data_IF_445100623693
#
_entry.id   IF_445100623693
#
_cell.length_a   1.000
_cell.length_b   1.000
_cell.length_c   1.000
_cell.angle_alpha   90.00
_cell.angle_beta   90.00
_cell.angle_gamma   90.00
#
_symmetry.space_group_name_H-M   'P 1'
#
loop_
_entity.id
_entity.type
_entity.pdbx_description
1 polymer ?
#
# COMPACT_ATOMS: atom_id res chain seq x y z
N UNK A 1 4.27 10.56 20.79
CA UNK A 1 3.75 10.86 19.98
C UNK A 1 3.49 11.89 19.61
N UNK A 2 4.63 12.51 19.07
CA UNK A 2 4.55 13.54 18.40
C UNK A 2 5.12 13.81 17.01
N UNK A 3 5.00 12.72 16.35
CA UNK A 3 5.28 12.21 14.67
C UNK A 3 4.42 12.40 13.77
N UNK A 4 3.01 12.54 14.49
CA UNK A 4 1.69 12.87 13.38
C UNK A 4 1.32 13.76 13.55
N UNK A 5 1.61 14.55 13.78
CA UNK A 5 1.39 16.14 13.72
C UNK A 5 1.63 16.88 12.19
N UNK A 6 2.82 16.36 11.56
CA UNK A 6 3.67 16.94 10.84
C UNK A 6 2.54 16.50 9.65
N UNK A 7 2.54 15.11 9.52
CA UNK A 7 1.82 14.55 8.59
C UNK A 7 0.63 14.94 7.69
N UNK A 8 -0.12 15.41 8.79
CA UNK A 8 -1.56 16.19 8.76
C UNK A 8 -1.55 17.56 8.08
N UNK A 9 -0.40 18.36 8.15
CA UNK A 9 -0.45 19.90 7.79
C UNK A 9 0.35 20.09 6.49
N UNK A 10 0.29 18.77 5.54
CA UNK A 10 0.59 18.73 4.13
C UNK A 10 0.02 18.14 3.56
N UNK A 11 -1.49 17.95 3.45
CA UNK A 11 -2.64 17.00 3.32
C UNK A 11 -3.87 17.74 2.29
N UNK A 12 -3.62 17.95 1.07
CA UNK A 12 -4.82 18.51 -0.13
C UNK A 12 -5.56 17.73 -0.13
N UNK A 13 -6.58 17.54 0.35
CA UNK A 13 -7.79 16.58 0.20
C UNK A 13 -8.62 16.93 -1.41
N UNK A 14 -8.03 15.36 -2.20
CA UNK A 14 -9.01 15.62 -3.29
C UNK A 14 -10.60 15.07 -3.30
N UNK A 15 -10.77 16.43 -3.39
CA UNK A 15 -12.15 16.55 -3.38
C UNK A 15 -12.85 16.17 -4.67
N UNK A 16 -14.04 14.83 -4.96
CA UNK A 16 -14.55 14.20 -5.50
C UNK A 16 -15.80 14.37 -5.28
N UNK A 17 -16.89 14.76 -6.20
CA UNK A 17 -17.96 14.25 -6.04
C UNK A 17 -19.10 12.90 -5.30
N UNK A 18 -19.25 13.02 -4.26
CA UNK A 18 -20.14 11.65 -3.35
C UNK A 18 -21.16 12.17 -3.18
N UNK A 19 -21.96 10.71 -3.91
CA UNK A 19 -23.49 10.94 -3.74
C UNK A 19 -24.18 9.75 -3.19
N UNK A 20 -25.08 9.57 -2.18
CA UNK A 20 -25.62 8.69 -1.50
C UNK A 20 -26.77 7.85 -2.61
N UNK A 21 -26.49 6.53 -3.05
CA UNK A 21 -27.29 6.21 -4.13
C UNK A 21 -28.29 5.28 -3.74
N UNK A 22 -28.67 5.05 -2.05
CA UNK A 22 -29.63 4.18 -1.08
C UNK A 22 -29.10 3.22 -1.39
N UNK A 23 -29.60 1.62 -1.90
CA UNK A 23 -29.44 0.34 -1.96
C UNK A 23 -29.44 0.26 -3.19
N UNK A 24 -28.02 -1.10 -3.18
CA UNK A 24 -27.87 -1.88 -4.68
C UNK A 24 -28.09 -3.27 -5.01
N UNK A 25 -28.74 -4.17 -5.18
CA UNK A 25 -28.73 -5.50 -4.94
C UNK A 25 -27.75 -5.90 -6.39
N UNK A 26 -27.25 -6.72 -5.36
CA UNK A 26 -25.73 -7.62 -6.43
C UNK A 26 -26.49 -8.83 -6.67
N UNK A 27 -26.38 -10.00 -7.71
CA UNK A 27 -26.71 -10.75 -8.24
C UNK A 27 -25.70 -11.56 -8.26
N UNK A 28 -25.03 -12.68 -7.34
CA UNK A 28 -23.96 -13.17 -7.71
C UNK A 28 -24.32 -14.41 -8.52
N UNK A 29 -23.52 -14.83 -9.78
CA UNK A 29 -23.38 -16.05 -10.50
C UNK A 29 -22.27 -16.96 -9.90
N UNK A 30 -22.89 -17.87 -8.86
CA UNK A 30 -21.81 -19.35 -8.25
C UNK A 30 -21.33 -19.83 -9.59
N UNK A 31 -20.47 -20.09 -10.30
CA UNK A 31 -20.46 -20.97 -11.00
C UNK A 31 -20.91 -21.22 -12.11
N UNK A 32 -21.42 -19.79 -13.29
CA UNK A 32 -22.02 -19.65 -13.87
C UNK A 32 -23.78 -19.82 -13.92
N UNK A 33 -24.16 -19.88 -12.64
CA UNK A 33 -25.39 -20.49 -12.13
C UNK A 33 -25.88 -19.33 -11.37
N UNK A 34 -27.11 -19.11 -11.45
CA UNK A 34 -28.10 -17.80 -11.11
C UNK A 34 -28.40 -17.99 -9.80
N UNK A 35 -28.08 -19.27 -9.07
CA UNK A 35 -28.70 -19.73 -7.86
C UNK A 35 -28.14 -19.38 -6.38
N UNK A 36 -27.78 -18.19 -6.99
CA UNK A 36 -27.14 -17.13 -5.63
C UNK A 36 -27.93 -16.58 -5.18
N UNK A 37 -28.30 -16.17 -3.58
CA UNK A 37 -29.13 -15.19 -2.94
C UNK A 37 -28.73 -13.52 -3.38
N UNK A 38 -30.25 -13.00 -4.04
CA UNK A 38 -29.51 -11.36 -3.93
C UNK A 38 -28.50 -11.23 -2.54
N UNK A 39 -27.66 -10.13 -2.58
CA UNK A 39 -27.50 -9.23 -1.49
C UNK A 39 -27.23 -7.83 -1.47
N UNK A 40 -28.04 -7.27 -0.77
CA UNK A 40 -28.35 -5.81 -1.12
C UNK A 40 -27.58 -5.37 -0.13
N UNK A 41 -26.77 -4.24 -0.61
CA UNK A 41 -25.87 -3.30 0.20
C UNK A 41 -26.66 -1.83 -0.12
N UNK A 42 -26.46 -1.87 1.03
CA UNK A 42 -27.21 -0.34 1.53
C UNK A 42 -26.25 0.16 1.87
N UNK A 43 -26.52 2.10 1.84
CA UNK A 43 -25.53 3.05 1.60
C UNK A 43 -24.65 3.28 0.81
N UNK A 44 -25.14 2.62 -0.60
CA UNK A 44 -24.00 2.78 -1.32
C UNK A 44 -23.90 4.23 -1.76
N UNK A 45 -22.57 4.60 -2.26
CA UNK A 45 -21.82 6.03 -2.82
C UNK A 45 -21.16 5.67 -4.25
N UNK A 46 -22.12 6.67 -4.93
CA UNK A 46 -21.41 7.24 -6.12
C UNK A 46 -20.78 7.92 -6.41
N UNK A 47 -19.61 7.50 -6.84
CA UNK A 47 -18.41 8.87 -7.11
C UNK A 47 -17.92 8.67 -8.81
N UNK A 48 -18.31 9.46 -9.56
CA UNK A 48 -18.37 9.50 -10.89
C UNK A 48 -17.06 9.43 -11.64
N UNK A 49 -15.88 9.46 -10.52
CA UNK A 49 -14.37 9.53 -11.08
C UNK A 49 -13.84 8.21 -10.83
N UNK A 50 -14.50 7.43 -10.14
CA UNK A 50 -13.62 6.16 -10.18
C UNK A 50 -14.52 4.91 -11.66
N UNK A 51 -13.44 4.91 -12.56
CA UNK A 51 -13.57 3.65 -13.91
C UNK A 51 -14.51 2.40 -13.44
N UNK A 52 -14.63 1.96 -12.01
CA UNK A 52 -14.56 0.71 -11.53
C UNK A 52 -15.42 0.79 -10.35
N UNK A 53 -16.13 -0.26 -9.83
CA UNK A 53 -17.00 0.00 -8.60
C UNK A 53 -15.95 -0.50 -7.56
N UNK A 54 -16.53 -0.31 -6.10
CA UNK A 54 -15.26 -0.76 -5.32
C UNK A 54 -16.61 -1.18 -3.99
N UNK A 55 -16.06 -2.52 -3.75
CA UNK A 55 -16.80 -3.20 -1.94
C UNK A 55 -15.81 -3.17 -1.14
N UNK A 56 -16.84 -2.38 -0.20
CA UNK A 56 -15.74 -2.31 1.24
C UNK A 56 -15.87 -3.63 1.89
N UNK A 57 -14.54 -4.37 1.72
CA UNK A 57 -14.85 -6.00 2.71
C UNK A 57 -15.19 -5.95 4.33
N UNK A 58 -13.99 -4.61 4.85
CA UNK A 58 -14.47 -4.59 5.98
C UNK A 58 -15.84 -3.80 6.56
N UNK A 59 -16.47 -3.46 6.05
CA UNK A 59 -17.97 -3.00 5.97
C UNK A 59 -18.95 -3.61 5.96
N UNK A 60 -18.36 -4.84 4.87
CA UNK A 60 -19.17 -6.09 4.68
C UNK A 60 -19.32 -7.01 6.02
N UNK A 61 -17.70 -7.21 6.54
CA UNK A 61 -17.15 -8.13 7.74
C UNK A 61 -18.03 -7.81 9.46
N UNK A 62 -18.00 -5.94 9.38
CA UNK A 62 -18.48 -5.48 10.58
C UNK A 62 -20.19 -4.99 10.69
N UNK A 63 -20.67 -4.99 9.67
CA UNK A 63 -22.09 -4.25 9.13
C UNK A 63 -22.88 -5.57 9.08
N UNK A 64 -23.05 -6.53 8.08
CA UNK A 64 -23.39 -7.86 7.45
C UNK A 64 -22.93 -8.82 7.54
N UNK A 65 -22.07 -9.26 8.54
CA UNK A 65 -22.15 -10.89 8.81
C UNK A 65 -21.26 -11.45 8.06
N UNK A 66 -20.22 -10.37 7.05
CA UNK A 66 -19.54 -11.20 6.02
C UNK A 66 -18.18 -12.00 6.39
N UNK A 67 -18.03 -13.24 6.50
CA UNK A 67 -16.72 -13.72 6.34
C UNK A 67 -16.13 -13.72 5.57
N UNK A 68 -14.27 -12.73 5.31
CA UNK A 68 -14.16 -12.76 3.98
C UNK A 68 -12.84 -13.73 4.08
N UNK A 69 -12.34 -14.50 3.18
CA UNK A 69 -11.83 -15.56 2.83
C UNK A 69 -10.46 -15.33 2.01
N UNK A 70 -9.37 -14.63 2.52
CA UNK A 70 -8.14 -14.41 0.99
C UNK A 70 -7.31 -15.83 1.13
N UNK A 71 -7.49 -16.74 -0.22
CA UNK A 71 -7.08 -17.83 -0.80
C UNK A 71 -5.56 -16.97 -1.82
N UNK A 72 -4.67 -17.97 -2.37
CA UNK A 72 -3.55 -17.35 -3.10
C UNK A 72 -4.19 -16.78 -4.26
N UNK A 73 -5.41 -17.49 -4.93
CA UNK A 73 -5.69 -16.99 -6.30
C UNK A 73 -7.53 -16.24 -6.27
N UNK A 74 -7.78 -16.36 -5.23
CA UNK A 74 -9.09 -15.65 -5.30
C UNK A 74 -9.58 -15.57 -3.54
N UNK A 75 -10.82 -14.77 -3.61
CA UNK A 75 -11.43 -14.44 -2.13
C UNK A 75 -12.95 -14.79 -2.18
N UNK A 76 -13.18 -15.57 -0.99
CA UNK A 76 -14.29 -16.03 -0.87
C UNK A 76 -14.95 -14.81 0.09
N UNK A 77 -16.56 -14.88 -0.19
CA UNK A 77 -17.20 -13.51 0.60
C UNK A 77 -18.61 -14.91 1.23
N UNK A 78 -18.43 -14.80 2.57
CA UNK A 78 -19.16 -15.83 2.98
C UNK A 78 -20.12 -15.00 3.96
N UNK A 79 -21.31 -15.70 4.16
CA UNK A 79 -22.31 -15.45 4.95
C UNK A 79 -22.66 -16.51 5.86
N UNK A 80 -22.72 -16.51 7.11
CA UNK A 80 -23.33 -17.79 7.82
C UNK A 80 -23.15 -19.25 7.50
N UNK A 81 -22.04 -19.33 6.89
CA UNK A 81 -21.17 -20.21 6.17
C UNK A 81 -20.89 -21.06 4.83
N UNK A 82 -22.34 -19.75 4.07
CA UNK A 82 -22.45 -19.77 2.84
C UNK A 82 -21.89 -19.62 2.09
N UNK A 83 -21.40 -19.50 0.70
CA UNK A 83 -20.49 -18.55 -0.11
C UNK A 83 -21.87 -17.69 -0.93
N UNK A 84 -21.64 -16.30 -0.68
CA UNK A 84 -22.69 -15.51 -1.27
C UNK A 84 -21.60 -15.10 -3.27
N UNK A 85 -20.31 -14.60 -2.71
CA UNK A 85 -19.44 -14.30 -4.33
C UNK A 85 -18.37 -14.53 -3.67
N UNK A 86 -17.61 -14.91 -5.47
CA UNK A 86 -15.93 -14.75 -5.33
C UNK A 86 -15.44 -14.20 -5.61
N UNK A 87 -14.44 -13.52 -5.47
CA UNK A 87 -13.82 -12.68 -6.40
C UNK A 87 -11.97 -13.42 -7.00
N UNK A 88 -11.61 -13.22 -8.11
CA UNK A 88 -10.52 -13.26 -8.85
C UNK A 88 -9.43 -12.21 -8.13
N UNK A 89 -8.33 -13.66 -8.29
CA UNK A 89 -7.25 -12.11 -7.83
C UNK A 89 -5.98 -12.32 -9.04
N UNK A 90 -5.91 -11.25 -9.62
CA UNK A 90 -5.53 -11.01 -10.90
C UNK A 90 -3.88 -11.13 -10.47
N UNK A 91 -2.85 -11.56 -11.27
CA UNK A 91 -1.02 -11.90 -10.84
C UNK A 91 -0.72 -10.74 -10.76
N UNK A 92 -1.35 -9.35 -10.74
CA UNK A 92 -1.23 -8.29 -10.31
C UNK A 92 -1.50 -7.77 -9.15
N UNK A 93 -2.36 -9.06 -8.01
CA UNK A 93 -2.84 -8.35 -6.81
C UNK A 93 -4.13 -7.91 -6.64
N UNK A 94 -4.54 -7.41 -7.88
CA UNK A 94 -6.26 -7.22 -7.78
C UNK A 94 -7.21 -7.83 -7.79
N UNK A 95 -8.05 -8.06 -6.73
CA UNK A 95 -9.32 -8.56 -7.06
C UNK A 95 -10.37 -8.17 -7.61
N UNK A 96 -11.07 -9.10 -8.59
CA UNK A 96 -12.68 -8.66 -9.33
C UNK A 96 -13.63 -9.69 -9.05
N UNK A 97 -15.00 -9.32 -8.19
CA UNK A 97 -15.79 -10.17 -8.09
C UNK A 97 -16.32 -10.81 -9.69
N UNK A 98 -15.97 -11.98 -9.43
CA UNK A 98 -16.69 -12.96 -10.64
C UNK A 98 -17.91 -12.98 -11.28
N UNK A 99 -18.09 -12.43 -12.36
CA UNK A 99 -19.71 -12.68 -12.77
C UNK A 99 -20.93 -12.11 -12.12
N UNK A 100 -21.23 -11.09 -11.77
CA UNK A 100 -22.12 -10.52 -11.03
C UNK A 100 -23.33 -9.74 -12.14
N UNK A 101 -24.33 -10.30 -12.08
CA UNK A 101 -25.74 -9.63 -12.79
C UNK A 101 -26.00 -8.47 -11.83
N UNK A 102 -25.29 -7.35 -11.85
CA UNK A 102 -25.74 -5.68 -11.31
C UNK A 102 -26.64 -5.55 -12.72
N UNK A 103 -28.16 -5.46 -11.84
CA UNK A 103 -29.34 -5.28 -12.95
C UNK A 103 -28.94 -4.11 -13.35
N UNK A 104 -29.30 -3.01 -14.76
CA UNK A 104 -29.01 -2.17 -14.86
C UNK A 104 -30.67 -1.43 -15.03
N UNK A 105 -31.38 -1.89 -14.56
CA UNK A 105 -32.97 -1.31 -14.90
C UNK A 105 -33.07 -0.69 -13.46
N UNK A 106 -32.16 -0.49 -12.18
CA UNK A 106 -32.91 0.61 -11.39
C UNK A 106 -32.03 1.64 -11.06
N UNK A 107 -31.52 2.10 -12.63
CA UNK A 107 -30.89 3.35 -12.20
C UNK A 107 -31.70 4.35 -14.16
N UNK A 108 -32.59 4.34 -14.34
CA UNK A 108 -32.93 5.18 -15.03
C UNK A 108 -33.38 6.78 -14.66
N UNK A 109 -32.97 7.89 -14.59
CA UNK A 109 -33.31 8.93 -13.60
C UNK A 109 -33.29 9.21 -12.14
N UNK A 110 -32.18 9.14 -11.36
CA UNK A 110 -32.06 9.43 -10.49
C UNK A 110 -32.92 10.86 -10.04
N UNK A 111 -34.30 10.88 -9.39
CA UNK A 111 -34.64 12.12 -8.88
C UNK A 111 -34.09 11.92 -7.33
N UNK A 112 -32.89 12.64 -7.04
CA UNK A 112 -32.37 13.08 -5.45
C UNK A 112 -33.36 13.30 -4.54
N UNK A 113 -33.90 12.62 -3.54
CA UNK A 113 -34.65 13.72 -2.49
C UNK A 113 -33.85 12.88 -0.88
N UNK A 114 -32.53 13.40 -0.86
CA UNK A 114 -32.19 13.00 0.36
C UNK A 114 -32.44 14.41 1.46
N UNK A 115 -33.40 14.35 2.16
CA UNK A 115 -33.64 15.32 3.20
C UNK A 115 -32.77 15.32 4.06
N UNK A 116 -31.22 14.45 4.05
CA UNK A 116 -30.00 14.73 4.89
C UNK A 116 -29.02 14.76 4.21
N UNK A 117 -28.16 16.36 4.55
CA UNK A 117 -27.01 16.26 3.79
C UNK A 117 -25.79 15.33 4.18
N UNK A 118 -25.11 14.77 3.57
CA UNK A 118 -24.09 13.77 3.78
C UNK A 118 -23.59 14.43 4.54
N UNK A 119 -22.76 13.50 5.64
CA UNK A 119 -21.54 14.13 6.61
C UNK A 119 -20.87 14.82 5.33
N UNK A 120 -20.38 16.20 5.84
CA UNK A 120 -19.37 16.53 4.94
C UNK A 120 -17.88 15.47 4.97
N UNK A 121 -17.65 14.77 6.35
CA UNK A 121 -16.58 14.24 6.38
C UNK A 121 -17.18 12.94 6.78
N UNK A 122 -16.72 11.71 5.50
CA UNK A 122 -16.52 10.33 5.53
C UNK A 122 -15.10 10.10 6.30
N UNK A 123 -15.55 9.36 7.67
CA UNK A 123 -13.96 9.28 7.94
C UNK A 123 -13.05 7.84 6.95
N UNK A 124 -13.80 7.12 6.58
CA UNK A 124 -13.51 6.19 5.89
C UNK A 124 -13.12 6.29 4.81
N UNK A 125 -13.60 7.28 3.94
CA UNK A 125 -13.18 8.16 2.88
C UNK A 125 -11.57 8.68 2.83
N UNK A 126 -11.70 9.72 4.13
CA UNK A 126 -10.84 10.58 4.35
C UNK A 126 -9.25 9.32 4.74
N UNK A 127 -9.60 8.57 5.66
CA UNK A 127 -8.52 7.57 5.84
C UNK A 127 -8.16 6.92 4.59
N UNK A 128 -8.84 6.43 3.42
CA UNK A 128 -8.39 5.49 1.88
C UNK A 128 -8.13 6.85 0.89
N UNK A 129 -8.36 7.87 1.35
CA UNK A 129 -7.77 8.82 0.41
C UNK A 129 -6.81 9.83 0.77
N UNK A 130 -5.92 9.34 2.26
CA UNK A 130 -4.75 9.66 2.46
C UNK A 130 -3.74 9.58 1.08
N UNK A 131 -3.29 10.54 0.29
CA UNK A 131 -2.32 10.16 -0.57
C UNK A 131 -1.01 11.25 0.44
N UNK A 132 0.26 10.74 0.76
CA UNK A 132 1.00 11.43 1.12
C UNK A 132 1.77 12.17 -0.29
N UNK A 133 1.45 13.66 0.66
CA UNK A 133 1.62 14.76 -0.22
C UNK A 133 3.19 14.63 -0.89
N UNK A 134 3.88 15.47 -1.93
CA UNK A 134 5.33 15.60 -1.76
C UNK A 134 5.63 15.44 -1.51
N UNK A 135 6.66 14.36 -0.46
CA UNK A 135 7.78 14.42 0.33
C UNK A 135 8.70 16.02 -0.06
N UNK A 136 8.56 17.14 1.44
CA UNK A 136 9.50 18.07 0.87
C UNK A 136 11.00 17.70 0.70
N UNK A 137 11.86 18.03 -0.45
CA UNK A 137 13.20 17.49 -0.32
C UNK A 137 13.72 18.66 0.93
N UNK A 138 13.99 17.41 2.31
CA UNK A 138 14.87 18.15 2.84
C UNK A 138 16.04 18.62 2.50
N UNK A 139 16.70 19.24 1.80
CA UNK A 139 17.56 19.80 1.11
C UNK A 139 19.05 19.83 2.19
N UNK A 140 18.95 19.08 3.19
CA UNK A 140 20.23 18.59 3.81
C UNK A 140 20.98 17.49 3.36
N UNK A 141 21.85 18.09 3.25
CA UNK A 141 23.40 16.92 2.44
C UNK A 141 24.10 17.66 3.78
N UNK A 142 24.97 16.59 4.16
CA UNK A 142 25.59 16.89 5.35
C UNK A 142 27.30 17.64 4.49
N UNK A 143 27.89 18.71 5.56
CA UNK A 143 28.62 19.66 5.19
C UNK A 143 29.59 19.22 4.65
N UNK A 144 30.31 18.56 4.17
CA UNK A 144 31.57 17.71 4.35
C UNK A 144 31.73 15.86 4.01
N UNK A 145 32.50 15.50 3.10
CA UNK A 145 33.35 14.58 2.80
C UNK A 145 32.85 13.28 4.47
N UNK A 146 32.30 12.43 4.09
CA UNK A 146 32.21 11.33 5.43
C UNK A 146 31.78 11.96 6.91
N UNK A 147 31.15 13.00 6.70
CA UNK A 147 30.60 13.58 7.85
C UNK A 147 29.19 12.53 8.16
N UNK A 148 28.42 11.70 7.22
CA UNK A 148 27.07 11.02 7.50
C UNK A 148 26.87 9.99 6.26
N UNK A 149 27.29 8.60 6.27
CA UNK A 149 27.22 7.85 5.65
C UNK A 149 25.61 7.27 5.89
N UNK A 150 25.05 6.86 4.70
CA UNK A 150 24.28 5.98 4.70
C UNK A 150 24.38 4.80 4.29
N UNK A 151 23.83 3.93 4.36
CA UNK A 151 23.83 2.31 4.56
C UNK A 151 22.42 1.52 4.44
N UNK A 152 22.44 0.47 3.24
CA UNK A 152 21.36 -0.25 3.13
C UNK A 152 22.15 -1.24 2.95
N UNK A 153 21.07 -2.16 3.27
CA UNK A 153 21.06 -3.84 2.74
C UNK A 153 20.47 -4.39 2.00
N UNK A 154 20.40 -5.21 1.40
CA UNK A 154 19.32 -5.48 0.50
C UNK A 154 19.91 -7.46 -0.03
N UNK A 155 18.95 -7.78 -0.06
CA UNK A 155 18.63 -9.38 -1.15
C UNK A 155 18.22 -9.79 -2.06
N UNK A 156 18.85 -10.64 -2.64
CA UNK A 156 18.55 -10.54 -4.07
C UNK A 156 17.69 -11.79 -3.86
N UNK A 157 16.47 -11.79 -4.97
CA UNK A 157 15.51 -12.86 -4.89
C UNK A 157 15.77 -14.27 -5.76
N UNK A 158 16.88 -13.93 -6.55
CA UNK A 158 17.94 -15.09 -6.48
C UNK A 158 18.93 -14.63 -6.88
N UNK A 159 19.78 -16.05 -6.27
CA UNK A 159 21.61 -16.00 -5.88
C UNK A 159 22.21 -15.84 -7.40
N UNK A 160 22.88 -14.74 -7.12
CA UNK A 160 23.92 -14.68 -8.65
C UNK A 160 24.69 -15.91 -9.01
N UNK A 161 25.02 -15.97 -10.22
CA UNK A 161 25.84 -17.33 -10.56
C UNK A 161 27.00 -17.50 -9.61
N UNK A 162 27.99 -16.51 -9.02
CA UNK A 162 28.89 -16.88 -8.30
C UNK A 162 28.48 -16.71 -6.42
N UNK A 163 26.72 -17.24 -6.65
CA UNK A 163 26.42 -17.58 -5.17
C UNK A 163 25.90 -16.04 -4.21
N UNK A 164 26.33 -15.04 -4.82
CA UNK A 164 26.00 -14.11 -3.64
C UNK A 164 24.39 -13.74 -3.90
N UNK A 165 23.61 -13.74 -2.55
CA UNK A 165 22.64 -13.25 -2.11
C UNK A 165 22.23 -12.24 -1.53
N UNK A 166 23.40 -11.11 -1.08
CA UNK A 166 22.71 -10.31 -0.30
C UNK A 166 23.55 -9.19 -0.93
N UNK A 167 23.68 -7.65 -0.23
CA UNK A 167 24.57 -6.83 -1.48
C UNK A 167 24.42 -5.77 -0.42
N UNK A 168 25.22 -4.92 0.40
CA UNK A 168 25.08 -4.01 1.21
C UNK A 168 25.54 -2.75 0.13
N UNK A 169 25.40 -1.24 0.75
CA UNK A 169 25.83 -0.47 -0.02
C UNK A 169 25.74 0.72 0.79
N UNK A 170 27.05 1.38 0.84
CA UNK A 170 26.95 2.37 1.55
C UNK A 170 26.88 4.14 0.46
N UNK A 171 26.94 4.69 1.20
CA UNK A 171 26.55 5.87 0.53
C UNK A 171 27.04 7.20 1.19
N UNK A 172 27.66 7.99 0.31
CA UNK A 172 28.78 9.53 0.97
C UNK A 172 27.59 10.56 1.26
N UNK A 173 27.16 11.46 1.93
CA UNK A 173 25.29 11.87 1.82
C UNK A 173 26.19 13.32 0.92
N UNK A 174 27.48 13.61 1.44
CA UNK A 174 27.61 15.16 0.61
C UNK A 174 28.12 15.08 -0.59
N UNK A 175 29.24 13.95 -0.85
CA UNK A 175 29.75 13.55 -2.37
C UNK A 175 28.37 12.75 -3.04
N UNK A 176 27.53 12.03 -2.57
CA UNK A 176 27.02 10.81 -3.28
C UNK A 176 27.74 9.71 -3.64
N UNK A 177 29.18 9.52 -3.26
CA UNK A 177 30.12 8.50 -3.84
C UNK A 177 29.41 7.10 -3.24
N UNK A 178 29.39 6.42 -3.93
CA UNK A 178 29.26 4.62 -3.56
C UNK A 178 29.76 3.86 -3.21
N UNK A 179 29.53 3.01 -2.67
CA UNK A 179 30.51 1.41 -3.05
C UNK A 179 29.69 0.43 -2.60
N UNK A 180 29.19 -0.39 -2.75
CA UNK A 180 28.93 -1.90 -3.14
C UNK A 180 29.86 -2.88 -2.85
N UNK A 181 29.32 -3.63 -1.72
CA UNK A 181 29.70 -5.00 -1.18
C UNK A 181 28.85 -6.25 -1.56
N UNK A 182 29.10 -7.11 -2.42
CA UNK A 182 28.11 -8.71 -2.43
C UNK A 182 28.68 -9.44 -1.28
N UNK A 183 27.72 -10.01 -0.81
CA UNK A 183 27.95 -10.85 0.61
C UNK A 183 27.05 -12.24 0.37
N UNK A 184 27.32 -13.34 0.51
CA UNK A 184 26.81 -15.08 0.30
C UNK A 184 26.01 -15.04 1.88
N UNK A 185 26.20 -13.97 2.94
CA UNK A 185 25.25 -14.28 4.14
C UNK A 185 25.43 -12.49 4.56
N UNK A 186 24.38 -12.36 5.59
CA UNK A 186 24.37 -11.13 6.02
C UNK A 186 24.89 -10.85 7.00
N UNK A 187 25.49 -11.62 7.87
CA UNK A 187 26.30 -11.66 8.71
C UNK A 187 27.75 -10.86 8.11
N UNK A 188 28.12 -11.21 7.31
CA UNK A 188 29.19 -10.44 6.43
C UNK A 188 29.41 -9.00 6.05
N UNK A 189 27.71 -8.26 6.84
CA UNK A 189 27.92 -6.65 6.58
C UNK A 189 29.11 -5.98 7.38
N UNK A 190 29.21 -6.78 8.76
CA UNK A 190 30.11 -5.35 9.93
C UNK A 190 31.86 -5.86 9.26
N UNK A 191 32.09 -7.10 8.06
CA UNK A 191 33.49 -6.84 7.83
C UNK A 191 33.58 -6.16 6.85
N UNK A 192 32.60 -6.19 5.37
CA UNK A 192 32.33 -5.10 4.81
C UNK A 192 32.35 -3.39 4.77
N UNK A 193 31.69 -2.75 6.21
CA UNK A 193 31.72 -1.89 6.83
C UNK A 193 33.29 -1.70 7.24
N UNK A 194 33.87 -2.54 8.24
CA UNK A 194 35.43 -2.46 8.42
C UNK A 194 36.09 -2.14 7.01
N UNK A 195 36.07 -3.00 5.63
CA UNK A 195 36.87 -2.41 4.22
C UNK A 195 36.48 -1.68 3.48
N UNK A 196 34.89 -0.80 3.99
CA UNK A 196 34.47 0.61 3.34
C UNK A 196 35.40 1.41 4.21
N UNK A 197 35.14 1.65 5.56
CA UNK A 197 35.86 2.66 6.69
C UNK A 197 37.17 2.52 5.81
N UNK A 198 38.28 1.83 6.00
CA UNK A 198 39.42 1.64 5.85
C UNK A 198 39.98 2.09 4.09
N UNK A 199 39.13 1.85 3.32
CA UNK A 199 38.69 2.91 1.94
C UNK A 199 38.51 4.14 2.05
N UNK A 200 37.38 4.43 2.18
CA UNK A 200 36.80 5.98 2.39
C UNK A 200 37.82 6.75 3.63
N UNK A 201 38.56 6.43 3.91
CA UNK A 201 39.11 7.05 5.58
C UNK A 201 40.29 8.00 4.42
N UNK A 202 40.77 6.41 3.93
CA UNK A 202 42.21 6.71 2.96
C UNK A 202 41.97 7.64 1.87
N UNK A 203 40.90 7.23 1.27
CA UNK A 203 40.76 8.01 -0.22
C UNK A 203 40.50 9.58 0.33
N UNK A 204 39.67 9.91 0.75
CA UNK A 204 39.61 11.39 1.50
C UNK A 204 40.35 11.84 2.24
N UNK A 205 41.16 10.89 3.56
CA UNK A 205 42.15 11.96 4.43
C UNK A 205 41.36 12.19 5.86
N UNK A 206 39.93 11.72 5.58
CA UNK A 206 39.12 11.95 6.86
C UNK A 206 38.48 10.57 7.50
N UNK A 207 38.43 11.05 8.48
CA UNK A 207 37.21 9.76 9.57
C UNK A 207 35.62 10.55 9.09
N UNK A 208 35.30 8.88 9.03
CA UNK A 208 33.74 8.63 9.36
C UNK A 208 33.41 9.44 10.50
N UNK A 209 32.16 10.19 10.61
CA UNK A 209 31.48 11.08 11.99
C UNK A 209 30.55 10.33 12.32
N UNK A 210 29.43 9.82 11.33
CA UNK A 210 28.33 9.07 11.50
C UNK A 210 27.78 8.06 10.48
N UNK A 211 27.11 7.48 10.76
CA UNK A 211 26.67 5.90 10.46
C UNK A 211 25.11 6.44 10.62
N UNK A 212 24.12 6.00 9.44
CA UNK A 212 22.91 5.65 9.23
C UNK A 212 22.01 4.48 8.53
N UNK A 213 21.90 3.62 9.38
CA UNK A 213 21.38 2.31 8.91
C UNK A 213 19.59 2.88 9.22
N UNK A 214 19.26 1.90 8.61
CA UNK A 214 17.61 1.60 8.36
C UNK A 214 16.69 0.97 9.59
N UNK A 215 17.41 0.73 10.73
CA UNK A 215 17.56 -0.15 11.75
C UNK A 215 16.47 -1.55 11.33
N UNK A 216 16.96 -1.87 10.23
CA UNK A 216 16.58 -3.39 10.16
C UNK A 216 17.31 -4.76 11.19
N UNK A 217 17.66 -4.10 11.89
CA UNK A 217 18.37 -5.04 13.29
C UNK A 217 19.35 -6.17 12.87
N UNK A 218 19.65 -5.89 11.52
CA UNK A 218 21.29 -6.66 10.99
C UNK A 218 22.48 -5.93 11.44
N UNK A 219 22.84 -4.83 11.74
CA UNK A 219 23.95 -4.41 12.06
C UNK A 219 24.05 -4.22 13.82
#
# INVERSE_FOLDING_TARGET
MTHCVHLLQNTRPHKAPIKLVGEIVLRPLIHGHARSRSVILSNVLYVPALSHNLISTTYLSVHHDYTVLMKENYILFKRNGEVYFVADISEQGQAFVRETVMDKELVTGVRLASARKPDPICEPCLFGKLNAGLFPSTGHRSGAPLDLIHSDLKSYSVPTREGWKHRVTFVDDHTGFKVAYHMKNKSETFAALKMFQAYAETHWGLKIKAFQDDKGGEC
#
